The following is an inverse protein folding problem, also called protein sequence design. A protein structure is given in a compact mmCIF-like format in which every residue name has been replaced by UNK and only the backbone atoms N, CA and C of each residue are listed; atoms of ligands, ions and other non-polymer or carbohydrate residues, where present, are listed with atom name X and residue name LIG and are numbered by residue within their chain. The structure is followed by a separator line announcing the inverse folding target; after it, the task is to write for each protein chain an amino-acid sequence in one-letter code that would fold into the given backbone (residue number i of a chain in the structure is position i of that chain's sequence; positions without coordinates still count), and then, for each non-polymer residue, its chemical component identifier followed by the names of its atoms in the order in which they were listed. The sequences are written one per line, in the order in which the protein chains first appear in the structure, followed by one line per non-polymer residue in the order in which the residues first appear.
data_IF_472470129747
#
_entry.id   IF_472470129747
#
_cell.length_a   1.000
_cell.length_b   1.000
_cell.length_c   1.000
_cell.angle_alpha   90.00
_cell.angle_beta   90.00
_cell.angle_gamma   90.00
#
_symmetry.space_group_name_H-M   'P 1'
#
loop_
_entity.id
_entity.type
_entity.pdbx_description
1 polymer ?
#
# COMPACT_ATOMS: atom_id res chain seq x y z
N UNK A 1 21.67 2.80 -7.15
CA UNK A 1 21.24 2.36 -6.26
C UNK A 1 19.95 3.21 -6.08
N UNK A 2 18.69 3.28 -6.82
CA UNK A 2 17.08 4.05 -7.07
C UNK A 2 17.04 4.56 -5.54
N UNK A 3 16.21 5.47 -4.92
CA UNK A 3 15.93 5.74 -4.27
C UNK A 3 14.38 5.39 -3.26
N UNK A 4 14.59 4.72 -2.03
CA UNK A 4 13.76 4.22 -1.32
C UNK A 4 12.17 4.99 -1.21
N UNK A 5 12.01 6.13 -2.20
CA UNK A 5 11.08 7.32 -1.92
C UNK A 5 9.91 7.67 -2.96
N UNK A 6 9.82 6.57 -4.10
CA UNK A 6 8.52 6.70 -4.81
C UNK A 6 7.07 6.45 -4.45
N UNK A 7 7.10 5.52 -3.82
CA UNK A 7 5.54 4.69 -3.14
C UNK A 7 4.89 6.01 -1.90
N UNK A 8 5.83 6.34 -1.07
CA UNK A 8 5.62 7.22 -0.17
C UNK A 8 4.84 8.63 -1.08
N UNK A 9 5.77 9.20 -2.12
CA UNK A 9 5.37 10.46 -2.54
C UNK A 9 4.11 9.96 -3.35
N UNK A 10 4.17 9.05 -4.37
CA UNK A 10 2.66 9.16 -5.28
C UNK A 10 1.45 8.91 -4.44
N UNK A 11 1.68 8.06 -2.73
CA UNK A 11 0.06 7.99 -1.95
C UNK A 11 0.08 9.39 -1.51
N UNK A 12 1.10 10.42 -1.45
CA UNK A 12 0.80 11.60 -0.69
C UNK A 12 0.65 12.51 -1.46
N UNK A 13 0.72 12.21 -2.92
CA UNK A 13 0.05 12.98 -4.18
C UNK A 13 -1.80 13.26 -3.99
N UNK A 14 -1.87 11.49 -4.04
CA UNK A 14 -3.47 11.42 -4.44
C UNK A 14 -4.07 10.57 -2.93
N UNK A 15 -3.96 11.47 -1.68
CA UNK A 15 -4.26 10.87 -0.23
C UNK A 15 -5.91 10.76 -0.14
N UNK A 16 -6.55 11.55 -0.90
CA UNK A 16 -7.94 11.39 -1.08
C UNK A 16 -8.21 10.36 -1.96
N UNK A 17 -7.90 10.02 -3.04
CA UNK A 17 -8.14 8.88 -4.30
C UNK A 17 -7.22 8.09 -3.61
N UNK A 18 -6.69 7.98 -2.63
CA UNK A 18 -6.22 6.37 -1.97
C UNK A 18 -7.21 6.21 -0.85
N UNK A 19 -7.51 7.16 -0.03
CA UNK A 19 -8.27 6.93 1.10
C UNK A 19 -10.11 6.15 -0.02
N UNK A 20 -10.11 6.66 -0.79
CA UNK A 20 -11.46 6.47 -1.02
C UNK A 20 -11.61 4.96 -1.69
N UNK A 21 -10.42 4.60 -2.25
CA UNK A 21 -10.25 3.32 -3.12
C UNK A 21 -10.12 2.09 -1.64
N UNK A 22 -9.65 2.63 -0.36
CA UNK A 22 -9.43 1.79 0.43
C UNK A 22 -10.43 1.85 0.99
N UNK A 23 -11.98 0.97 0.82
CA UNK A 23 -12.92 0.82 1.47
C UNK A 23 -12.99 -0.43 2.16
N UNK A 24 -13.03 0.28 3.46
CA UNK A 24 -13.12 -1.24 4.37
C UNK A 24 -14.26 -2.36 4.07
N UNK A 25 -15.25 -2.01 3.73
CA UNK A 25 -16.34 -3.39 3.37
C UNK A 25 -15.94 -3.92 1.99
N UNK A 26 -14.61 -3.63 1.40
CA UNK A 26 -14.08 -4.37 0.56
C UNK A 26 -13.31 -6.01 1.24
N UNK A 27 -12.56 -6.59 1.07
CA UNK A 27 -12.32 -8.07 1.31
C UNK A 27 -10.89 -7.14 1.57
N UNK A 28 -9.71 -7.77 2.10
CA UNK A 28 -8.38 -7.77 2.51
C UNK A 28 -7.38 -7.10 1.59
N UNK A 29 -7.69 -6.19 0.62
CA UNK A 29 -6.83 -5.41 -0.24
C UNK A 29 -5.55 -4.69 0.11
N UNK A 30 -4.78 -4.36 -0.24
CA UNK A 30 -3.58 -4.58 -0.92
C UNK A 30 -3.13 -2.86 -1.38
N UNK A 31 -1.72 -2.45 -0.95
CA UNK A 31 -1.58 -1.43 -2.26
C UNK A 31 0.08 -1.69 -2.47
N UNK A 32 -0.06 -2.14 -3.88
CA UNK A 32 1.25 -2.22 -4.55
C UNK A 32 1.94 -1.10 -5.45
N UNK A 33 3.27 -0.99 -5.50
CA UNK A 33 4.05 0.15 -6.02
C UNK A 33 4.29 -0.28 -7.11
N UNK A 34 4.41 0.34 -8.63
CA UNK A 34 4.76 -0.15 -9.61
C UNK A 34 6.20 0.60 -10.18
N UNK A 35 6.66 -0.22 -11.04
CA UNK A 35 8.25 0.38 -11.26
C UNK A 35 8.10 1.67 -11.94
N UNK A 36 7.11 2.13 -12.51
CA UNK A 36 6.12 3.25 -13.45
C UNK A 36 6.44 4.54 -12.10
N UNK A 37 6.90 4.28 -10.94
CA UNK A 37 6.10 5.15 -9.79
C UNK A 37 4.83 5.36 -9.36
N UNK A 38 3.68 4.43 -10.22
CA UNK A 38 1.97 4.63 -9.81
C UNK A 38 1.45 3.65 -8.99
N UNK A 39 0.84 3.26 -8.33
CA UNK A 39 0.61 2.69 -7.16
C UNK A 39 -1.03 2.18 -7.50
N UNK A 40 -1.20 1.03 -7.10
CA UNK A 40 -2.11 0.42 -7.27
C UNK A 40 -3.03 -0.27 -5.70
N UNK A 41 -4.11 0.01 -5.62
CA UNK A 41 -4.84 -0.92 -4.40
C UNK A 41 -5.77 -2.08 -5.31
N UNK A 42 -5.88 -3.33 -4.84
CA UNK A 42 -6.40 -4.22 -5.93
C UNK A 42 -6.63 -5.41 -4.79
N UNK A 43 -7.05 -6.61 -4.73
CA UNK A 43 -6.75 -7.45 -4.18
C UNK A 43 -5.45 -8.34 -3.98
N UNK A 44 -5.36 -9.00 -3.37
CA UNK A 44 -3.99 -9.80 -3.29
C UNK A 44 -3.91 -11.18 -4.42
N UNK A 45 -3.11 -11.00 -5.29
CA UNK A 45 -3.60 -11.89 -6.78
C UNK A 45 -3.60 -13.12 -5.97
N UNK A 46 -4.22 -14.31 -6.02
CA UNK A 46 -3.76 -16.17 -5.72
C UNK A 46 -2.42 -16.52 -6.52
N UNK A 47 -2.27 -15.67 -7.57
CA UNK A 47 -1.08 -16.44 -7.82
C UNK A 47 -0.05 -15.07 -7.59
N UNK A 48 0.51 -15.84 -6.50
CA UNK A 48 1.73 -14.83 -6.19
C UNK A 48 2.71 -15.96 -6.65
N UNK A 49 3.92 -15.13 -7.29
CA UNK A 49 5.15 -16.40 -7.46
C UNK A 49 5.67 -16.41 -6.25
N UNK A 50 6.18 -17.63 -5.94
CA UNK A 50 6.95 -17.65 -4.65
C UNK A 50 8.04 -16.92 -3.99
N UNK A 51 8.30 -15.82 -5.13
CA UNK A 51 9.57 -15.46 -5.27
C UNK A 51 9.43 -13.60 -4.44
N UNK A 52 8.17 -13.11 -5.03
CA UNK A 52 7.57 -11.96 -4.23
C UNK A 52 6.68 -12.13 -3.06
N UNK A 53 7.75 -10.65 -1.49
CA UNK A 53 6.99 -11.06 -0.54
C UNK A 53 5.61 -10.45 -0.78
N UNK A 54 4.83 -10.70 -0.30
CA UNK A 54 3.74 -10.19 -0.13
C UNK A 54 3.12 -8.58 0.48
N UNK A 55 2.87 -7.81 -0.24
CA UNK A 55 2.36 -6.17 0.65
C UNK A 55 1.31 -6.93 1.84
N UNK A 56 1.40 -5.54 2.86
CA UNK A 56 0.35 -5.40 3.78
C UNK A 56 -0.98 -5.70 3.12
N UNK A 57 -1.66 -6.96 3.74
CA UNK A 57 -2.73 -7.54 3.73
C UNK A 57 -4.27 -6.58 4.24
N UNK A 58 -5.22 -5.93 3.85
CA UNK A 58 -6.13 -5.67 4.63
C UNK A 58 -6.08 -4.14 5.60
N UNK A 59 -5.31 -3.52 4.78
CA UNK A 59 -5.14 -1.89 4.90
C UNK A 59 -6.34 -0.96 5.09
N UNK A 60 -7.48 -1.44 4.59
CA UNK A 60 -8.95 -0.92 3.98
C UNK A 60 -9.33 -1.22 5.52
N UNK A 61 -9.67 -1.93 6.54
CA UNK A 61 -9.81 -2.24 7.33
C UNK A 61 -9.44 -1.63 8.90
N UNK A 62 -8.27 -1.20 8.78
CA UNK A 62 -8.02 -0.05 9.96
C UNK A 62 -8.45 1.10 9.90
N UNK A 63 -8.69 1.43 8.40
CA UNK A 63 -9.04 3.14 7.79
C UNK A 63 -10.64 3.77 8.83
N UNK A 64 -11.20 2.98 8.89
CA UNK A 64 -11.81 3.74 9.96
C UNK A 64 -11.85 3.59 11.15
N UNK A 65 -11.02 2.59 11.65
CA UNK A 65 -10.57 2.32 13.07
C UNK A 65 -9.96 3.41 13.66
N UNK A 66 -9.15 4.08 13.35
CA UNK A 66 -8.27 4.97 13.54
C UNK A 66 -7.94 6.10 12.97
N UNK A 67 -7.25 7.68 13.70
CA UNK A 67 -7.33 8.84 12.83
C UNK A 67 -6.40 8.79 11.43
N UNK A 68 -7.03 9.26 10.14
CA UNK A 68 -6.65 9.33 8.70
C UNK A 68 -4.91 9.37 8.78
N UNK A 69 -4.46 10.38 9.63
CA UNK A 69 -2.88 10.70 9.77
C UNK A 69 -2.05 9.22 10.48
N UNK A 70 -2.60 8.71 11.58
CA UNK A 70 -2.09 7.78 11.88
C UNK A 70 -2.19 6.10 11.15
N UNK A 71 -3.86 6.17 10.55
CA UNK A 71 -3.61 4.63 9.08
C UNK A 71 -2.91 5.36 8.05
N UNK A 72 -2.55 6.59 7.77
CA UNK A 72 -1.37 6.64 6.53
C UNK A 72 0.26 6.71 7.11
N UNK A 73 -0.14 6.69 8.33
CA UNK A 73 1.53 6.70 9.02
C UNK A 73 1.87 4.71 9.20
N UNK A 74 1.02 3.96 9.24
CA UNK A 74 0.93 2.99 9.41
C UNK A 74 0.96 2.46 7.99
N UNK A 75 0.18 2.41 7.02
CA UNK A 75 0.70 2.60 5.53
C UNK A 75 2.33 2.65 4.86
N UNK A 76 2.29 3.59 5.02
CA UNK A 76 3.69 4.10 4.54
C UNK A 76 4.29 3.58 5.48
N UNK A 77 4.40 2.65 6.63
CA UNK A 77 5.54 2.06 7.74
C UNK A 77 5.52 0.91 6.84
N UNK A 78 4.53 -0.09 6.50
CA UNK A 78 4.81 -1.62 5.72
C UNK A 78 4.80 -1.08 4.28
N UNK A 79 4.39 0.07 3.66
CA UNK A 79 4.90 0.10 2.28
C UNK A 79 6.63 0.24 2.14
N UNK A 80 7.36 0.77 3.00
CA UNK A 80 8.38 1.15 3.07
C UNK A 80 9.74 -0.14 3.59
N UNK A 81 8.62 -1.04 4.69
CA UNK A 81 9.43 -2.64 4.72
C UNK A 81 9.35 -3.11 3.33
N UNK A 82 7.67 -3.33 2.71
CA UNK A 82 7.35 -4.30 1.67
C UNK A 82 8.69 -3.58 0.21
N UNK A 83 9.20 -2.83 0.30
CA UNK A 83 10.01 -2.07 -0.61
C UNK A 83 11.23 -2.65 -0.18
N UNK A 84 11.65 -2.17 0.77
CA UNK A 84 13.19 -3.12 1.30
C UNK A 84 13.23 -4.63 0.86
N UNK A 85 12.11 -5.57 1.20
CA UNK A 85 11.89 -6.63 1.08
C UNK A 85 12.13 -7.26 -0.73
N UNK A 86 12.11 -6.13 -1.36
CA UNK A 86 11.90 -6.74 -2.87
C UNK A 86 13.12 -6.11 -3.27
N UNK A 87 14.01 -5.12 -2.65
CA UNK A 87 14.91 -4.38 -3.30
C UNK A 87 16.30 -5.60 -3.00
#
# INVERSE_FOLDING_TARGET
MPPCGFLCLAVLADVEEFYAFCDPKKENLCLYGLPNGSWEVVLPSEEVPREMPEPALGINFARDGMKRRDWLSLVAVHSDAWLVSIA
#
